data_IF_866818303950
#
_entry.id   IF_866818303950
#
_cell.length_a   1.000
_cell.length_b   1.000
_cell.length_c   1.000
_cell.angle_alpha   90.00
_cell.angle_beta   90.00
_cell.angle_gamma   90.00
#
_symmetry.space_group_name_H-M   'P 1'
#
loop_
_entity.id
_entity.type
_entity.pdbx_description
1 polymer ?
#
# COMPACT_ATOMS: atom_id res chain seq x y z
N UNK A 1 60.61 34.46 7.36
CA UNK A 1 59.88 35.89 7.04
C UNK A 1 60.11 36.07 5.18
N UNK A 2 58.45 35.61 5.29
CA UNK A 2 57.44 36.20 4.59
C UNK A 2 57.60 36.50 2.80
N UNK A 3 56.53 36.75 2.16
CA UNK A 3 55.37 35.86 1.98
C UNK A 3 54.71 35.75 0.61
N UNK A 4 54.07 34.33 0.24
CA UNK A 4 52.93 35.03 -0.27
C UNK A 4 52.58 36.16 -0.96
N UNK A 5 51.44 36.16 -2.45
CA UNK A 5 51.07 34.64 -3.17
C UNK A 5 50.98 35.23 -4.40
N UNK A 6 50.39 34.27 -5.24
CA UNK A 6 49.69 34.33 -6.71
C UNK A 6 48.99 35.31 -7.38
N UNK A 7 48.90 35.73 -8.30
CA UNK A 7 47.53 35.40 -9.36
C UNK A 7 48.10 34.87 -10.83
N UNK A 8 47.65 33.97 -11.71
CA UNK A 8 46.18 33.97 -12.26
C UNK A 8 46.19 32.56 -12.66
N UNK A 9 44.86 32.12 -13.25
CA UNK A 9 44.34 31.25 -13.72
C UNK A 9 44.12 30.10 -13.32
N UNK A 10 42.85 29.68 -12.70
CA UNK A 10 42.20 28.27 -12.51
C UNK A 10 40.33 28.83 -12.89
N UNK A 11 39.60 28.41 -13.44
CA UNK A 11 38.19 28.57 -14.18
C UNK A 11 37.64 28.16 -12.10
N UNK A 12 36.71 29.29 -11.69
CA UNK A 12 35.91 28.87 -10.95
C UNK A 12 34.49 28.78 -11.17
N UNK A 13 34.10 27.43 -11.58
CA UNK A 13 33.13 26.94 -11.78
C UNK A 13 32.56 26.96 -10.34
N UNK A 14 31.45 27.75 -9.93
CA UNK A 14 30.74 27.37 -8.81
C UNK A 14 29.95 26.53 -9.04
N UNK A 15 29.99 25.39 -8.12
CA UNK A 15 29.06 24.36 -8.17
C UNK A 15 28.11 25.32 -7.15
N UNK A 16 27.04 25.06 -7.31
CA UNK A 16 25.63 25.34 -6.55
C UNK A 16 25.85 24.91 -5.65
N UNK A 17 25.58 25.75 -4.52
CA UNK A 17 25.19 24.98 -2.74
C UNK A 17 24.09 24.09 -2.72
N UNK A 18 24.76 22.81 -2.67
CA UNK A 18 23.49 21.98 -2.71
C UNK A 18 23.53 22.41 -0.91
N UNK A 19 22.46 23.04 -0.77
CA UNK A 19 21.47 22.82 0.96
C UNK A 19 21.26 21.36 1.04
N UNK A 20 21.81 20.94 2.06
CA UNK A 20 21.59 19.83 2.64
C UNK A 20 20.26 19.20 2.46
N UNK A 21 20.09 18.07 1.89
CA UNK A 21 18.35 17.85 1.95
C UNK A 21 18.13 16.76 3.09
N UNK A 22 18.20 17.75 4.17
CA UNK A 22 18.34 17.36 5.75
C UNK A 22 16.49 16.35 6.31
N UNK A 23 15.74 16.86 5.35
CA UNK A 23 14.51 16.33 5.26
C UNK A 23 13.37 15.08 4.65
N UNK A 24 14.69 14.44 4.01
CA UNK A 24 14.24 13.69 2.82
C UNK A 24 14.57 12.19 3.55
N UNK A 25 13.75 11.22 2.70
CA UNK A 25 14.18 9.44 3.51
C UNK A 25 15.52 8.82 2.51
N UNK A 26 15.85 9.74 1.38
CA UNK A 26 16.75 9.08 0.60
C UNK A 26 18.14 10.14 0.63
N UNK A 27 18.20 11.16 2.03
CA UNK A 27 19.52 11.15 2.86
C UNK A 27 20.72 10.61 2.37
N UNK A 28 21.43 10.93 1.37
CA UNK A 28 22.91 9.91 1.53
C UNK A 28 22.35 8.78 0.63
N UNK A 29 21.48 9.11 0.08
CA UNK A 29 21.55 7.73 -1.07
C UNK A 29 21.83 8.29 -2.70
N UNK A 30 22.40 9.24 -3.05
CA UNK A 30 22.70 9.55 -4.06
C UNK A 30 23.38 8.85 -4.98
N UNK A 31 24.50 8.31 -4.27
CA UNK A 31 25.21 7.63 -5.02
C UNK A 31 24.55 5.78 -5.44
N UNK A 32 23.32 6.16 -5.30
CA UNK A 32 22.85 4.60 -5.27
C UNK A 32 21.50 4.47 -6.08
N UNK A 33 21.80 4.60 -7.01
CA UNK A 33 20.54 5.38 -8.60
C UNK A 33 19.34 4.23 -8.45
N UNK A 34 19.89 2.85 -8.48
CA UNK A 34 19.24 1.59 -8.99
C UNK A 34 17.98 1.54 -8.12
N UNK A 35 18.54 1.63 -6.63
CA UNK A 35 17.20 1.46 -5.84
C UNK A 35 16.15 2.78 -5.86
N UNK A 36 16.27 3.97 -6.30
CA UNK A 36 16.07 4.63 -6.24
C UNK A 36 14.67 4.66 -7.83
N UNK A 37 15.13 4.61 -8.57
CA UNK A 37 14.80 4.18 -10.08
C UNK A 37 14.11 3.81 -9.74
N UNK A 38 14.17 2.44 -8.95
CA UNK A 38 13.18 1.01 -9.12
C UNK A 38 12.21 1.91 -8.03
N UNK A 39 12.40 2.32 -7.12
CA UNK A 39 11.33 3.07 -6.21
C UNK A 39 10.23 4.06 -7.08
N UNK A 40 11.04 5.38 -7.51
CA UNK A 40 9.86 6.20 -8.22
C UNK A 40 9.21 5.33 -9.55
N UNK A 41 9.32 3.97 -10.25
CA UNK A 41 8.87 3.43 -11.56
C UNK A 41 7.56 3.14 -10.56
N UNK A 42 7.88 2.29 -9.64
CA UNK A 42 6.64 1.79 -8.92
C UNK A 42 6.09 2.96 -8.41
N UNK A 43 5.91 3.90 -8.00
CA UNK A 43 5.57 5.11 -7.72
C UNK A 43 4.28 5.62 -8.54
N UNK A 44 5.47 6.14 -9.84
CA UNK A 44 4.81 6.51 -10.99
C UNK A 44 3.65 5.39 -11.91
N UNK A 45 4.28 4.08 -12.10
CA UNK A 45 3.31 2.76 -12.05
C UNK A 45 1.81 3.28 -11.45
N UNK A 46 1.63 3.09 -9.70
CA UNK A 46 1.01 3.72 -9.14
C UNK A 46 0.10 4.97 -9.34
N UNK A 47 0.55 6.06 -9.76
CA UNK A 47 -0.17 7.27 -10.25
C UNK A 47 -1.01 6.93 -11.39
N UNK A 48 -0.74 6.23 -12.49
CA UNK A 48 -0.86 5.92 -13.74
C UNK A 48 -2.14 5.20 -13.87
N UNK A 49 -1.32 4.21 -12.72
CA UNK A 49 -2.41 2.71 -13.14
C UNK A 49 -3.47 2.78 -11.72
N UNK A 50 -2.73 3.00 -10.60
CA UNK A 50 -3.69 2.65 -9.09
C UNK A 50 -4.51 4.04 -8.97
N UNK A 51 -4.37 5.22 -9.39
CA UNK A 51 -5.34 6.33 -9.35
C UNK A 51 -6.11 6.21 -9.93
N UNK A 52 -6.24 5.60 -10.97
CA UNK A 52 -7.56 5.70 -11.75
C UNK A 52 -8.32 4.28 -11.57
N UNK A 53 -7.89 3.18 -11.08
CA UNK A 53 -8.08 2.35 -10.61
C UNK A 53 -9.04 1.74 -9.12
N UNK A 54 -8.40 3.04 -8.02
CA UNK A 54 -9.24 3.51 -6.90
C UNK A 54 -9.90 4.62 -7.03
N UNK A 55 -9.90 5.65 -7.89
CA UNK A 55 -11.16 6.34 -7.94
C UNK A 55 -12.54 5.43 -8.48
N UNK A 56 -12.22 4.53 -9.83
CA UNK A 56 -13.20 4.05 -10.38
C UNK A 56 -13.68 3.21 -9.34
N UNK A 57 -13.14 1.98 -8.37
CA UNK A 57 -13.40 1.80 -7.08
C UNK A 57 -14.22 2.58 -6.01
N UNK A 58 -14.38 3.82 -5.78
CA UNK A 58 -14.88 4.85 -5.14
C UNK A 58 -16.40 4.86 -6.12
N UNK A 59 -16.36 5.40 -7.43
CA UNK A 59 -16.99 5.49 -7.67
C UNK A 59 -18.41 4.85 -7.87
N UNK A 60 -17.83 3.29 -7.82
CA UNK A 60 -18.60 2.38 -8.19
C UNK A 60 -19.92 2.13 -6.86
N UNK A 61 -18.53 1.57 -5.45
CA UNK A 61 -18.90 1.53 -3.85
C UNK A 61 -20.33 2.61 -3.92
N UNK A 62 -20.16 4.28 -4.35
CA UNK A 62 -20.76 5.16 -3.67
C UNK A 62 -21.84 5.26 -4.53
N UNK A 63 -22.32 4.35 -5.55
CA UNK A 63 -23.58 4.19 -6.61
C UNK A 63 -24.16 3.51 -6.22
N UNK A 64 -23.51 2.54 -5.50
CA UNK A 64 -24.17 1.65 -4.81
C UNK A 64 -25.20 1.72 -3.72
N UNK A 65 -26.43 1.50 -4.27
CA UNK A 65 -27.80 2.33 -3.49
C UNK A 65 -28.79 1.38 -2.72
N UNK A 66 -28.41 -0.18 -2.87
CA UNK A 66 -29.42 -1.20 -2.37
C UNK A 66 -28.49 -2.31 -1.64
N UNK A 67 -27.48 -2.68 -2.47
CA UNK A 67 -26.96 -4.38 -2.00
C UNK A 67 -25.39 -3.66 -1.72
N UNK A 68 -25.37 -3.39 -0.77
CA UNK A 68 -23.90 -2.90 -0.15
C UNK A 68 -23.39 -4.30 0.55
N UNK A 69 -21.94 -4.65 0.33
CA UNK A 69 -21.46 -5.58 0.82
C UNK A 69 -20.82 -5.48 1.43
N UNK A 70 -20.82 -6.15 3.19
CA UNK A 70 -20.86 -5.64 4.37
C UNK A 70 -19.13 -5.30 4.27
N UNK A 71 -18.01 -5.71 3.55
CA UNK A 71 -17.08 -5.22 3.63
C UNK A 71 -16.94 -3.98 2.44
N UNK A 72 -17.68 -3.26 2.13
CA UNK A 72 -17.74 -2.04 0.69
C UNK A 72 -16.99 -0.78 1.99
N UNK A 73 -17.68 -0.81 3.19
CA UNK A 73 -16.81 0.21 3.81
C UNK A 73 -15.42 0.48 3.73
N UNK A 74 -15.07 -1.05 3.91
CA UNK A 74 -13.72 -0.96 4.13
C UNK A 74 -12.74 -0.84 3.01
N UNK A 75 -12.98 -1.20 1.89
CA UNK A 75 -12.87 -1.04 0.61
C UNK A 75 -12.70 0.07 -0.12
N UNK A 76 -14.21 1.19 0.59
CA UNK A 76 -13.63 2.47 0.32
C UNK A 76 -12.99 3.52 0.32
N UNK A 77 -12.84 3.26 2.15
CA UNK A 77 -11.79 3.84 2.89
C UNK A 77 -10.62 3.62 2.43
N UNK A 78 -9.45 2.19 2.04
CA UNK A 78 -8.62 1.84 1.71
C UNK A 78 -8.40 2.30 0.15
N UNK A 79 -9.48 2.43 -0.70
CA UNK A 79 -9.38 3.11 -2.03
C UNK A 79 -9.24 4.64 -2.10
N UNK A 80 -9.95 5.10 -1.30
CA UNK A 80 -9.84 6.77 -1.01
C UNK A 80 -7.93 7.27 0.00
N UNK A 81 -7.58 6.40 0.56
CA UNK A 81 -6.15 6.12 1.25
C UNK A 81 -5.26 5.62 -0.17
N UNK A 82 -5.03 4.73 -1.04
CA UNK A 82 -4.35 4.58 -2.13
C UNK A 82 -4.11 5.80 -3.08
N UNK A 83 -5.38 6.08 -2.94
CA UNK A 83 -5.58 7.61 -4.19
C UNK A 83 -5.17 8.52 -3.60
N UNK A 84 -5.03 8.94 -2.05
CA UNK A 84 -4.38 9.70 -1.20
C UNK A 84 -2.71 9.60 -1.91
N UNK A 85 -2.49 8.49 -1.56
CA UNK A 85 -1.28 8.06 -1.53
C UNK A 85 -0.32 8.48 -3.39
N UNK A 86 -1.34 7.78 -3.82
CA UNK A 86 -0.96 7.95 -5.47
C UNK A 86 -0.61 9.32 -6.15
N UNK A 87 -1.60 10.31 -5.58
CA UNK A 87 -1.77 11.78 -5.83
C UNK A 87 -0.62 12.73 -4.98
N UNK A 88 -0.19 11.51 -4.01
CA UNK A 88 1.50 12.74 -3.49
C UNK A 88 2.83 12.22 -4.31
N UNK A 89 2.74 10.91 -5.56
CA UNK A 89 3.64 11.27 -5.82
C UNK A 89 4.55 12.09 -6.95
N UNK A 90 3.36 13.17 -7.52
CA UNK A 90 3.94 14.01 -8.44
C UNK A 90 4.09 15.53 -7.51
N UNK A 91 3.84 15.62 -6.28
CA UNK A 91 3.96 16.63 -5.31
C UNK A 91 5.40 16.40 -4.51
N UNK A 92 5.62 14.95 -4.41
CA UNK A 92 7.08 13.90 -4.11
C UNK A 92 7.87 14.75 -5.26
N UNK A 93 7.49 14.79 -6.57
CA UNK A 93 8.72 14.53 -6.98
C UNK A 93 9.18 16.12 -7.33
N UNK A 94 8.06 16.89 -7.52
CA UNK A 94 8.27 18.45 -8.02
C UNK A 94 8.76 18.85 -6.58
N UNK A 95 8.59 18.30 -5.32
CA UNK A 95 9.04 18.74 -4.21
C UNK A 95 10.36 18.85 -4.16
N UNK A 96 11.28 17.49 -4.41
CA UNK A 96 12.52 16.93 -4.35
C UNK A 96 13.30 17.59 -5.68
N UNK A 97 12.58 17.67 -6.71
CA UNK A 97 13.06 18.58 -7.96
C UNK A 97 13.22 20.12 -8.20
N UNK A 98 12.52 20.72 -7.49
CA UNK A 98 12.16 22.28 -7.75
C UNK A 98 11.93 23.11 -6.55
N UNK A 99 11.42 22.79 -5.77
CA UNK A 99 10.88 23.49 -4.61
C UNK A 99 11.75 22.97 -3.42
N UNK A 100 12.16 21.81 -3.14
CA UNK A 100 12.64 21.62 -1.38
C UNK A 100 12.01 22.27 -0.31
N UNK A 101 10.73 22.36 -0.26
CA UNK A 101 10.30 22.70 0.75
C UNK A 101 9.95 21.75 2.06
N UNK A 102 10.46 22.41 3.37
CA UNK A 102 9.98 21.74 4.39
C UNK A 102 8.73 21.01 4.55
N UNK A 103 8.16 22.22 4.61
CA UNK A 103 6.42 21.58 4.84
C UNK A 103 6.07 20.74 4.04
N UNK A 104 6.47 20.54 2.80
CA UNK A 104 5.99 19.68 2.13
C UNK A 104 6.81 18.39 2.26
N UNK A 105 7.76 18.11 2.76
CA UNK A 105 8.58 16.69 3.14
C UNK A 105 8.00 16.08 4.77
N UNK A 106 7.58 17.18 5.42
CA UNK A 106 6.43 16.83 6.80
C UNK A 106 5.01 16.38 6.29
N UNK A 107 4.38 17.02 5.19
CA UNK A 107 3.43 16.05 4.55
C UNK A 107 3.16 14.67 3.74
N UNK A 108 4.78 14.47 3.12
CA UNK A 108 5.20 13.42 2.32
C UNK A 108 5.13 12.13 3.52
N UNK A 109 5.93 12.78 4.72
CA UNK A 109 5.98 11.75 5.97
C UNK A 109 4.78 11.37 6.33
N UNK A 110 3.55 12.43 6.61
CA UNK A 110 2.57 11.69 6.99
C UNK A 110 1.84 11.16 5.99
N UNK A 111 1.98 11.45 4.66
CA UNK A 111 1.22 10.37 3.69
C UNK A 111 2.39 9.20 3.53
N UNK A 112 3.43 9.09 3.76
CA UNK A 112 4.28 7.52 4.11
C UNK A 112 3.87 6.84 5.27
N UNK A 113 2.91 7.51 6.38
CA UNK A 113 2.59 6.40 7.99
C UNK A 113 1.18 6.28 7.18
N UNK A 114 0.59 7.09 6.84
CA UNK A 114 -1.00 6.72 5.87
C UNK A 114 -1.11 5.30 5.43
N UNK A 115 -0.17 5.44 4.26
CA UNK A 115 0.21 4.23 3.58
C UNK A 115 1.05 3.00 4.17
N UNK A 116 1.56 3.03 4.86
CA UNK A 116 2.13 1.91 6.20
C UNK A 116 0.97 1.70 6.74
N UNK A 117 -0.04 2.54 7.28
CA UNK A 117 -1.03 1.72 7.96
C UNK A 117 -2.61 1.54 7.26
N UNK A 118 -1.97 1.19 5.87
CA UNK A 118 -3.28 0.83 4.69
C UNK A 118 -3.77 -0.48 5.24
N UNK A 119 -2.71 -1.04 5.60
CA UNK A 119 -2.84 -2.45 5.54
C UNK A 119 -3.69 -3.28 6.72
N UNK A 120 -4.22 -2.44 7.48
CA UNK A 120 -5.53 -2.62 8.43
C UNK A 120 -6.66 -2.48 8.16
N UNK A 121 -6.74 -1.41 6.63
CA UNK A 121 -8.26 -2.02 6.19
C UNK A 121 -8.25 -3.44 5.25
N UNK A 122 -7.27 -4.02 4.50
CA UNK A 122 -6.95 -5.07 4.42
C UNK A 122 -7.22 -6.17 5.11
N UNK A 123 -6.72 -5.97 6.38
CA UNK A 123 -7.09 -6.87 7.57
C UNK A 123 -8.77 -7.15 7.78
N UNK A 124 -8.94 -5.70 8.03
CA UNK A 124 -10.51 -5.79 8.30
C UNK A 124 -11.40 -6.21 7.17
N UNK A 125 -10.84 -6.53 6.17
CA UNK A 125 -11.68 -6.66 5.04
C UNK A 125 -11.59 -8.85 4.87
N UNK A 126 -10.19 -8.95 5.54
CA UNK A 126 -10.50 -10.67 6.03
C UNK A 126 -10.91 -10.65 6.76
N UNK A 127 -10.48 -9.91 7.50
CA UNK A 127 -11.49 -10.59 9.20
C UNK A 127 -12.97 -10.44 8.99
N UNK A 128 -14.00 -9.61 7.93
CA UNK A 128 -15.21 -9.68 7.58
C UNK A 128 -15.40 -10.46 6.88
N UNK A 129 -14.59 -11.12 6.05
CA UNK A 129 -14.70 -12.27 5.31
C UNK A 129 -14.79 -13.64 6.12
N UNK A 130 -13.74 -13.84 6.85
CA UNK A 130 -13.22 -14.62 7.49
C UNK A 130 -14.59 -14.82 8.95
N UNK A 131 -15.21 -14.09 9.02
CA UNK A 131 -16.27 -13.84 10.21
C UNK A 131 -17.82 -14.54 9.22
N UNK A 132 -17.70 -13.81 7.67
CA UNK A 132 -18.72 -14.70 7.08
C UNK A 132 -18.95 -16.22 6.66
N UNK A 133 -17.44 -16.36 6.63
CA UNK A 133 -17.72 -17.73 5.87
C UNK A 133 -17.34 -18.80 7.19
N UNK A 134 -16.56 -18.83 8.28
CA UNK A 134 -16.32 -19.30 9.28
C UNK A 134 -17.23 -19.78 10.64
N UNK A 135 -18.06 -18.18 10.87
CA UNK A 135 -18.61 -17.62 12.05
C UNK A 135 -20.07 -17.24 11.37
N UNK A 136 -21.00 -18.25 10.48
CA UNK A 136 -22.35 -17.42 9.61
C UNK A 136 -23.08 -17.10 10.68
N UNK A 137 -23.35 -17.80 11.63
CA UNK A 137 -24.50 -17.17 12.85
C UNK A 137 -24.15 -15.77 12.84
N UNK A 138 -22.60 -16.06 14.14
CA UNK A 138 -22.36 -14.71 14.80
C UNK A 138 -21.98 -13.58 13.14
N UNK A 139 -21.94 -13.88 12.59
CA UNK A 139 -21.92 -12.60 11.07
C UNK A 139 -23.28 -12.12 10.73
N UNK A 140 -24.23 -13.16 10.87
CA UNK A 140 -25.43 -12.36 11.22
C UNK A 140 -26.00 -11.29 12.06
N UNK A 141 -26.10 -11.66 13.34
CA UNK A 141 -25.66 -10.90 14.50
C UNK A 141 -25.43 -9.37 14.53
N UNK A 142 -24.21 -9.92 13.90
CA UNK A 142 -22.74 -8.56 13.84
C UNK A 142 -23.17 -7.93 12.31
N UNK A 143 -24.66 -7.98 11.35
CA UNK A 143 -24.26 -7.48 10.95
C UNK A 143 -24.54 -6.09 10.45
N UNK A 144 -24.78 -5.26 11.42
CA UNK A 144 -25.36 -3.95 11.23
C UNK A 144 -23.87 -3.08 10.53
N UNK A 145 -24.47 -2.35 9.90
CA UNK A 145 -23.42 -0.67 9.27
C UNK A 145 -22.70 -0.44 10.31
N UNK A 146 -23.25 -0.34 11.70
CA UNK A 146 -22.55 0.85 12.70
C UNK A 146 -21.46 -0.03 13.22
N UNK A 147 -21.54 -1.41 13.57
CA UNK A 147 -20.00 -2.01 13.75
C UNK A 147 -18.68 -1.78 12.98
N UNK A 148 -19.08 -1.34 12.15
CA UNK A 148 -17.74 -1.43 10.48
C UNK A 148 -17.84 -0.21 10.39
N UNK A 149 -18.56 0.62 10.73
CA UNK A 149 -18.24 2.17 10.59
C UNK A 149 -17.04 2.49 12.30
N UNK A 150 -17.21 1.91 13.35
CA UNK A 150 -16.63 2.30 14.42
C UNK A 150 -15.30 1.25 14.25
N UNK A 151 -15.11 0.38 13.45
CA UNK A 151 -14.04 -0.37 13.03
C UNK A 151 -13.12 0.81 12.37
N UNK A 152 -13.84 1.22 11.18
CA UNK A 152 -13.03 2.45 10.53
C UNK A 152 -12.33 3.35 11.22
N UNK A 153 -13.85 3.96 11.82
CA UNK A 153 -12.92 5.21 12.96
C UNK A 153 -12.08 4.89 14.09
N UNK A 154 -11.84 3.63 14.46
CA UNK A 154 -11.19 3.28 15.21
C UNK A 154 -9.25 3.19 14.42
N UNK A 155 -9.51 2.48 12.88
CA UNK A 155 -8.52 2.82 11.99
C UNK A 155 -8.21 3.64 11.97
N UNK A 156 -8.74 4.52 11.08
CA UNK A 156 -8.73 6.12 10.91
C UNK A 156 -7.90 6.72 12.27
N UNK A 157 -8.20 6.53 13.21
CA UNK A 157 -7.63 7.01 14.42
C UNK A 157 -6.06 6.50 14.52
N UNK A 158 -5.78 5.41 14.39
CA UNK A 158 -4.67 4.30 14.55
C UNK A 158 -3.71 5.07 13.63
N UNK A 159 -4.00 5.29 12.02
CA UNK A 159 -3.89 5.64 10.87
C UNK A 159 -3.07 7.09 10.92
N UNK A 160 -4.24 8.04 11.34
CA UNK A 160 -3.79 9.49 11.42
C UNK A 160 -2.66 9.28 13.03
N UNK A 161 -2.79 8.82 13.50
CA UNK A 161 -2.08 9.11 15.00
C UNK A 161 -0.23 8.19 14.49
N UNK A 162 -0.34 7.30 14.19
CA UNK A 162 0.76 6.77 12.99
C UNK A 162 1.09 8.00 12.17
N UNK A 163 0.34 8.11 11.63
CA UNK A 163 1.45 9.07 10.19
C UNK A 163 1.71 10.41 10.69
N UNK A 164 1.17 10.84 11.97
CA UNK A 164 1.12 12.27 12.86
C UNK A 164 2.92 12.15 13.49
N UNK A 165 2.92 10.96 14.33
CA UNK A 165 4.01 10.25 15.39
C UNK A 165 5.35 10.42 13.86
N UNK A 166 5.43 10.22 12.88
CA UNK A 166 5.89 9.79 11.68
C UNK A 166 6.16 10.95 11.32
N UNK A 167 5.72 11.60 10.61
CA UNK A 167 5.93 12.82 10.33
C UNK A 167 7.04 14.26 11.02
N UNK A 168 7.05 13.95 12.71
CA UNK A 168 7.06 14.47 13.87
C UNK A 168 8.25 14.22 14.25
N UNK A 169 8.13 13.17 14.92
CA UNK A 169 9.26 12.17 15.30
C UNK A 169 10.86 11.69 14.16
N UNK A 170 10.53 11.68 12.80
CA UNK A 170 11.15 11.10 11.74
C UNK A 170 10.64 9.84 11.47
N UNK A 171 11.12 9.28 10.29
CA UNK A 171 11.37 7.80 10.12
C UNK A 171 11.70 6.80 10.68
N UNK A 172 13.21 6.85 11.51
CA UNK A 172 13.89 5.99 11.73
C UNK A 172 13.15 5.84 13.19
N UNK A 173 12.70 6.75 13.61
CA UNK A 173 12.41 6.76 15.23
C UNK A 173 11.17 5.49 15.24
N UNK A 174 10.44 5.65 14.19
CA UNK A 174 9.15 4.44 13.51
C UNK A 174 9.42 2.83 13.63
N UNK A 175 10.54 2.70 13.01
CA UNK A 175 11.03 1.63 11.89
C UNK A 175 10.93 0.17 12.92
N UNK A 176 10.85 -0.18 13.97
CA UNK A 176 10.72 -1.03 15.00
C UNK A 176 9.16 -1.04 15.61
N UNK A 177 8.45 -0.43 15.47
CA UNK A 177 6.95 -0.03 15.92
C UNK A 177 6.09 -0.33 14.47
N UNK A 178 6.94 -0.18 13.60
CA UNK A 178 6.26 -0.62 11.86
C UNK A 178 6.76 -1.94 11.86
N UNK A 179 8.03 -2.13 12.41
CA UNK A 179 8.17 -4.08 11.88
C UNK A 179 7.57 -4.61 12.80
N UNK A 180 6.77 -4.52 13.54
CA UNK A 180 6.15 -5.06 14.99
C UNK A 180 4.61 -5.25 14.37
N UNK A 181 4.26 -4.19 13.88
CA UNK A 181 3.09 -4.03 13.38
C UNK A 181 2.57 -4.63 11.87
N UNK A 182 3.46 -4.56 11.31
CA UNK A 182 3.74 -5.15 9.95
C UNK A 182 3.34 -6.80 10.05
N UNK A 183 4.54 -7.19 10.75
CA UNK A 183 4.58 -8.52 10.88
C UNK A 183 3.36 -9.46 11.98
N UNK A 184 2.25 -8.28 12.06
CA UNK A 184 1.21 -8.43 12.97
C UNK A 184 -0.37 -9.02 12.64
N UNK A 185 -0.41 -7.66 11.43
CA UNK A 185 -1.25 -7.41 10.68
C UNK A 185 -1.25 -8.65 9.44
N UNK A 186 0.41 -8.90 9.22
CA UNK A 186 0.25 -10.21 8.05
C UNK A 186 0.00 -11.73 8.20
N UNK A 187 0.29 -11.74 9.75
CA UNK A 187 -0.01 -13.01 10.70
C UNK A 187 -1.50 -13.00 10.85
N UNK A 188 -2.45 -11.99 10.81
CA UNK A 188 -3.36 -11.75 10.83
C UNK A 188 -4.10 -12.32 9.63
N UNK A 189 -3.48 -11.52 8.44
CA UNK A 189 -4.23 -11.67 7.21
C UNK A 189 -3.73 -13.53 6.43
N UNK A 190 -2.80 -13.95 6.73
CA UNK A 190 -2.34 -15.05 6.28
C UNK A 190 -3.66 -16.18 7.42
N UNK A 191 -3.41 -15.97 8.70
CA UNK A 191 -4.56 -16.86 9.34
C UNK A 191 -6.03 -16.98 8.86
N UNK A 192 -6.81 -15.46 8.73
CA UNK A 192 -7.81 -15.29 8.16
C UNK A 192 -7.87 -16.39 6.73
N UNK A 193 -7.21 -15.82 5.81
CA UNK A 193 -7.05 -16.00 4.53
C UNK A 193 -6.88 -17.92 4.31
N UNK A 194 -6.35 -18.47 5.37
CA UNK A 194 -6.14 -19.80 5.04
C UNK A 194 -6.85 -20.31 6.21
N UNK A 195 -7.85 -19.60 6.91
CA UNK A 195 -8.84 -20.28 7.54
C UNK A 195 -10.30 -20.52 6.47
N UNK A 196 -10.49 -19.47 5.93
CA UNK A 196 -11.42 -19.49 4.87
C UNK A 196 -11.00 -20.61 3.83
N UNK A 197 -9.76 -20.80 3.34
CA UNK A 197 -9.16 -21.92 2.32
C UNK A 197 -9.66 -22.88 3.34
N UNK A 198 -9.46 -23.14 4.28
CA UNK A 198 -9.56 -24.80 4.77
C UNK A 198 -10.92 -24.61 4.97
N UNK A 199 -12.18 -23.82 5.40
CA UNK A 199 -13.65 -24.03 5.56
C UNK A 199 -13.90 -24.05 4.06
N UNK A 200 -13.64 -23.40 2.89
CA UNK A 200 -13.73 -23.90 1.88
C UNK A 200 -13.39 -24.81 1.00
N UNK A 201 -12.73 -25.95 1.43
CA UNK A 201 -12.28 -26.88 1.02
C UNK A 201 -12.62 -28.28 2.12
N UNK A 202 -13.10 -28.06 3.18
CA UNK A 202 -14.02 -29.01 4.20
C UNK A 202 -15.02 -28.89 3.24
N UNK A 203 -16.03 -27.77 3.12
CA UNK A 203 -17.37 -28.05 2.83
C UNK A 203 -17.06 -28.40 1.14
N UNK A 204 -16.04 -29.28 0.82
CA UNK A 204 -16.10 -29.84 -0.77
C UNK A 204 -15.51 -31.22 -0.68
N UNK A 205 -14.93 -31.50 0.54
CA UNK A 205 -14.64 -33.14 0.88
C UNK A 205 -15.90 -33.94 0.91
N UNK A 206 -16.40 -34.34 0.10
CA UNK A 206 -17.72 -35.19 0.51
C UNK A 206 -18.50 -34.72 -0.61
N UNK A 207 -17.99 -34.47 -1.69
CA UNK A 207 -18.84 -34.05 -2.81
C UNK A 207 -17.81 -33.76 -4.34
N UNK A 208 -17.94 -34.87 -4.92
CA UNK A 208 -17.34 -35.16 -6.40
C UNK A 208 -17.20 -33.68 -7.33
N UNK A 209 -17.44 -32.44 -7.26
CA UNK A 209 -18.16 -31.88 -7.88
C UNK A 209 -18.00 -30.37 -6.78
N UNK A 210 -16.97 -29.57 -7.05
CA UNK A 210 -17.34 -28.04 -6.54
C UNK A 210 -18.30 -27.25 -7.83
N UNK A 211 -19.71 -27.13 -6.64
CA UNK A 211 -20.49 -25.98 -6.67
C UNK A 211 -20.27 -24.79 -8.11
N UNK A 212 -20.37 -23.81 -8.80
CA UNK A 212 -19.54 -23.12 -9.69
C UNK A 212 -19.10 -21.97 -8.75
N UNK A 213 -20.04 -21.61 -8.04
CA UNK A 213 -19.86 -20.07 -7.15
C UNK A 213 -18.38 -20.49 -6.23
N UNK A 214 -19.05 -21.65 -5.48
CA UNK A 214 -17.43 -21.93 -4.47
C UNK A 214 -16.30 -22.63 -5.12
N UNK A 215 -16.26 -22.60 -6.43
CA UNK A 215 -15.21 -22.49 -7.22
C UNK A 215 -14.66 -21.07 -7.24
N UNK A 216 -15.36 -20.53 -7.73
CA UNK A 216 -15.30 -18.90 -8.24
C UNK A 216 -14.81 -18.44 -6.87
N UNK A 217 -15.67 -18.83 -5.47
CA UNK A 217 -14.61 -17.86 -3.87
C UNK A 217 -13.30 -18.67 -3.74
N UNK A 218 -13.44 -19.50 -3.51
CA UNK A 218 -11.95 -20.28 -3.60
C UNK A 218 -11.12 -19.57 -4.50
N UNK A 219 -11.12 -19.96 -6.03
CA UNK A 219 -10.09 -19.41 -6.53
C UNK A 219 -9.61 -17.69 -6.33
N UNK A 220 -10.94 -17.11 -6.57
CA UNK A 220 -10.60 -15.82 -5.45
C UNK A 220 -9.68 -15.58 -4.33
N UNK A 221 -9.90 -16.40 -3.13
CA UNK A 221 -9.32 -16.46 -2.01
C UNK A 221 -7.59 -16.57 -1.97
N UNK A 222 -7.59 -17.68 -3.43
CA UNK A 222 -6.21 -18.28 -3.42
C UNK A 222 -5.66 -17.18 -4.11
N UNK A 223 -6.13 -16.56 -5.05
CA UNK A 223 -5.41 -14.86 -5.78
C UNK A 223 -5.13 -13.83 -4.05
N UNK A 224 -6.10 -13.87 -3.86
CA UNK A 224 -5.69 -12.66 -2.73
C UNK A 224 -4.74 -12.97 -1.83
N UNK A 225 -4.73 -14.50 -1.51
CA UNK A 225 -3.27 -14.66 -0.42
C UNK A 225 -1.96 -14.45 -1.53
N UNK A 226 -2.16 -15.14 -2.74
CA UNK A 226 -1.52 -14.88 -3.67
C UNK A 226 -0.76 -13.57 -3.66
N UNK A 227 -1.66 -12.59 -3.83
CA UNK A 227 -1.35 -10.74 -3.33
C UNK A 227 -0.52 -10.55 -2.41
N UNK A 228 -1.62 -11.13 -1.44
CA UNK A 228 -0.72 -10.56 -0.26
C UNK A 228 0.74 -10.99 0.45
N UNK A 229 0.79 -12.16 0.13
CA UNK A 229 2.64 -12.85 -0.15
C UNK A 229 3.06 -12.17 -1.10
N UNK A 230 2.70 -12.09 -2.26
CA UNK A 230 3.56 -10.94 -2.70
C UNK A 230 4.22 -9.96 -2.23
N UNK A 231 2.98 -9.16 -2.11
CA UNK A 231 3.21 -7.47 -1.68
C UNK A 231 3.93 -7.42 -0.23
N UNK A 232 3.71 -8.55 0.76
CA UNK A 232 4.03 -8.52 2.29
C UNK A 232 4.69 -8.89 2.69
N UNK A 233 4.90 -10.86 1.98
CA UNK A 233 6.38 -11.31 2.44
C UNK A 233 7.71 -10.51 2.62
N UNK A 234 8.07 -10.04 1.33
CA UNK A 234 9.60 -9.67 1.70
C UNK A 234 9.55 -8.49 2.62
N UNK A 235 8.93 -7.59 2.76
CA UNK A 235 8.94 -6.74 3.42
C UNK A 235 9.00 -7.28 5.25
N UNK A 236 7.75 -7.96 5.52
CA UNK A 236 8.37 -8.98 7.18
C UNK A 236 9.23 -9.86 6.91
N UNK A 237 10.03 -10.48 6.23
CA UNK A 237 10.95 -11.46 6.26
C UNK A 237 11.97 -11.03 6.23
N UNK A 238 12.13 -9.36 5.38
CA UNK A 238 13.64 -8.99 5.91
C UNK A 238 13.70 -7.44 6.88
N UNK A 239 12.36 -6.99 7.32
CA UNK A 239 12.61 -6.05 8.33
C UNK A 239 13.06 -5.91 9.76
N UNK A 240 12.86 -7.14 9.80
CA UNK A 240 13.66 -7.82 11.42
C UNK A 240 14.99 -8.02 11.37
N UNK A 241 15.74 -8.02 10.28
CA UNK A 241 16.60 -8.26 10.07
C UNK A 241 17.04 -7.22 9.36
N UNK A 242 16.91 -6.25 9.79
CA UNK A 242 17.78 -4.82 8.77
C UNK A 242 19.01 -4.31 9.88
N UNK A 243 19.12 -4.66 11.33
CA UNK A 243 21.03 -5.50 11.54
C UNK A 243 21.65 -6.05 10.99
N UNK A 244 21.34 -6.94 10.30
CA UNK A 244 22.39 -7.79 9.27
C UNK A 244 23.08 -7.23 8.23
N UNK A 245 22.22 -5.75 7.70
CA UNK A 245 22.38 -5.69 6.34
C UNK A 245 23.73 -3.99 6.78
N UNK A 246 24.59 -3.84 6.14
CA UNK A 246 24.82 -2.36 5.96
C UNK A 246 24.30 -0.94 6.07
N UNK A 247 24.48 -0.02 7.02
CA UNK A 247 22.82 0.68 7.36
C UNK A 247 22.90 1.66 5.99
N UNK A 248 23.92 1.88 5.17
CA UNK A 248 23.68 2.76 3.69
C UNK A 248 23.17 1.69 2.69
N UNK A 249 23.27 0.21 2.51
CA UNK A 249 22.60 -0.65 1.66
C UNK A 249 21.43 -0.48 2.31
N UNK A 250 21.15 -0.93 3.64
CA UNK A 250 19.68 -0.96 4.03
C UNK A 250 18.62 0.12 3.53
N UNK A 251 19.02 1.11 4.31
CA UNK A 251 18.48 2.37 3.56
C UNK A 251 18.49 2.72 2.72
N UNK A 252 18.91 2.64 1.30
CA UNK A 252 19.04 3.14 -0.14
C UNK A 252 18.98 2.43 -1.19
N UNK A 253 19.02 0.99 -0.57
CA UNK A 253 18.52 -0.11 -1.38
C UNK A 253 17.43 -0.96 -1.00
N UNK A 254 17.66 -1.47 0.07
CA UNK A 254 17.06 -2.85 0.89
C UNK A 254 15.20 -2.17 1.50
N UNK A 255 15.30 -1.03 2.36
CA UNK A 255 14.43 -0.62 2.31
C UNK A 255 13.85 -0.20 0.91
N UNK A 256 13.94 0.82 0.09
CA UNK A 256 13.48 1.24 -0.82
C UNK A 256 12.44 0.02 -1.64
N UNK A 257 13.54 -1.23 -1.88
CA UNK A 257 12.60 -1.95 -2.62
C UNK A 257 11.75 -2.34 -1.55
N UNK A 258 11.78 -2.70 -0.69
CA UNK A 258 10.67 -3.53 0.77
C UNK A 258 9.34 -2.69 0.18
N UNK A 259 9.19 -1.08 0.17
CA UNK A 259 8.45 -0.60 0.26
C UNK A 259 8.29 -0.27 -0.70
N UNK A 260 8.83 -1.01 -1.81
CA UNK A 260 8.20 -0.53 -3.04
C UNK A 260 7.14 -1.60 -3.65
N UNK A 261 7.89 -3.00 -3.26
CA UNK A 261 6.67 -4.15 -2.72
C UNK A 261 5.63 -3.91 -2.59
N UNK A 262 5.27 -3.52 -1.10
CA UNK A 262 4.34 -3.05 -0.46
C UNK A 262 2.84 -1.87 -0.93
N UNK A 263 3.80 -0.91 -1.89
CA UNK A 263 3.22 0.06 -2.43
C UNK A 263 2.47 -0.48 -3.57
N UNK A 264 3.22 -1.98 -4.54
CA UNK A 264 2.50 -2.34 -5.44
C UNK A 264 0.87 -2.58 -5.20
N UNK A 265 0.62 -2.91 -4.08
CA UNK A 265 -0.70 -3.15 -3.72
C UNK A 265 -2.09 -1.77 -3.84
N UNK A 266 -1.11 -0.56 -3.76
CA UNK A 266 -1.94 0.34 -4.68
C UNK A 266 -2.52 0.16 -5.85
N UNK A 267 -1.93 -0.55 -6.73
CA UNK A 267 -2.11 -0.82 -8.23
C UNK A 267 -2.93 -2.35 -8.27
N UNK A 268 -2.63 -3.03 -7.63
CA UNK A 268 -2.97 -4.79 -7.78
C UNK A 268 -4.50 -5.04 -7.21
N UNK A 269 -4.72 -4.53 -5.62
CA UNK A 269 -5.73 -4.34 -5.32
C UNK A 269 -7.05 -3.99 -5.86
N UNK A 270 -7.18 -2.51 -6.00
CA UNK A 270 -8.39 -2.61 -7.12
C UNK A 270 -8.37 -2.55 -8.47
N UNK A 271 -7.19 -2.93 -9.32
CA UNK A 271 -7.23 -3.72 -10.44
C UNK A 271 -7.93 -4.94 -10.40
N UNK A 272 -7.71 -6.24 -9.16
CA UNK A 272 -8.20 -7.13 -8.77
C UNK A 272 -9.79 -7.23 -8.58
N UNK A 273 -10.00 -6.28 -7.78
CA UNK A 273 -11.58 -5.93 -7.71
C UNK A 273 -12.30 -5.96 -8.39
N UNK A 274 -11.74 -4.36 -9.75
CA UNK A 274 -12.45 -4.29 -10.72
C UNK A 274 -12.21 -5.23 -11.84
N UNK A 275 -11.49 -6.25 -12.38
CA UNK A 275 -11.29 -7.43 -12.61
C UNK A 275 -12.57 -8.39 -12.26
N UNK A 276 -13.16 -8.44 -11.08
CA UNK A 276 -14.51 -8.93 -10.36
C UNK A 276 -15.68 -8.35 -10.76
N UNK A 277 -16.06 -7.09 -11.16
CA UNK A 277 -16.98 -6.84 -11.50
C UNK A 277 -17.69 -7.13 -12.88
N UNK A 278 -18.75 -7.95 -13.01
CA UNK A 278 -19.21 -8.53 -14.45
C UNK A 278 -19.47 -7.51 -15.36
N UNK A 279 -19.69 -6.38 -14.63
CA UNK A 279 -20.01 -5.16 -16.00
C UNK A 279 -19.42 -3.54 -15.01
N UNK A 280 -18.50 -3.13 -15.67
CA UNK A 280 -18.58 -1.62 -15.09
C UNK A 280 -19.08 -0.75 -15.84
N UNK A 281 -20.00 0.02 -15.39
CA UNK A 281 -21.08 0.75 -15.98
C UNK A 281 -20.41 1.65 -16.92
N UNK A 282 -19.49 1.81 -16.92
CA UNK A 282 -19.03 3.40 -17.47
C UNK A 282 -17.76 3.30 -18.16
N UNK A 283 -17.35 2.38 -18.31
CA UNK A 283 -16.35 1.43 -19.69
C UNK A 283 -16.97 1.84 -21.27
N UNK A 284 -16.55 2.18 -22.18
CA UNK A 284 -17.16 2.41 -23.77
C UNK A 284 -16.84 0.69 -23.92
N UNK A 285 -17.97 -0.13 -24.44
CA UNK A 285 -17.71 -1.33 -25.15
C UNK A 285 -16.66 -1.94 -26.13
N UNK A 286 -15.26 -1.04 -26.16
CA UNK A 286 -14.24 -1.01 -27.19
C UNK A 286 -13.37 -1.21 -25.65
N UNK A 287 -13.09 -0.58 -24.73
CA UNK A 287 -12.29 -0.83 -23.61
C UNK A 287 -12.40 -1.79 -22.78
N UNK A 288 -13.79 -1.99 -22.20
CA UNK A 288 -14.38 -3.40 -22.08
C UNK A 288 -13.90 -4.75 -22.00
N UNK A 289 -13.62 -5.14 -23.76
CA UNK A 289 -13.22 -5.88 -25.05
C UNK A 289 -11.70 -6.39 -24.33
N UNK A 290 -10.93 -5.20 -23.81
CA UNK A 290 -9.13 -5.06 -23.37
C UNK A 290 -9.37 -5.96 -21.68
N UNK A 291 -10.53 -5.76 -21.51
CA UNK A 291 -9.92 -6.29 -19.84
C UNK A 291 -10.53 -7.47 -19.67
N UNK A 292 -11.71 -7.82 -20.67
CA UNK A 292 -12.15 -9.16 -20.39
C UNK A 292 -11.69 -10.31 -21.90
N UNK A 293 -11.04 -9.79 -22.64
CA UNK A 293 -10.15 -11.22 -23.23
C UNK A 293 -9.23 -11.90 -22.73
N UNK A 294 -10.11 -12.81 -21.94
CA UNK A 294 -9.48 -14.01 -21.52
C UNK A 294 -10.23 -14.54 -21.00
N UNK A 295 -11.38 -15.28 -21.94
CA UNK A 295 -12.04 -16.64 -21.86
C UNK A 295 -11.26 -18.10 -22.24
#
# INVERSE_FOLDING_TARGET
MDSFTNSSLLLNHSTPNITVVMFSKFQGCEGHLSGLLFYYSVKVFNFVIGLPANLMVVGLVLRKTRDSSTSDIFIMNLAVFDSFFCLMTPIELANRLFLNDMHVWYFQRFSYGVKDSSPLFLTCICLDRYMAVVHPITFTKIKDRSYRAVCAAVVWAFMVAYSLTKSILGIQSVDQAFTIFILSVFAVMLFCNLSILRALRQSVLGRDEMHPMKKKAFKMVLIILGIIVFNYLPPVALFPFQYHFPPNDYKCYVSLILFSFMDLSCSIEPVLYLSKMETVPFLPKSVSMVCCSTK
#
